data_IF_751859669785
#
_entry.id   IF_751859669785
#
_cell.length_a   1.000
_cell.length_b   1.000
_cell.length_c   1.000
_cell.angle_alpha   90.00
_cell.angle_beta   90.00
_cell.angle_gamma   90.00
#
_symmetry.space_group_name_H-M   'P 1'
#
loop_
_entity.id
_entity.type
_entity.pdbx_description
1 polymer ?
#
# COMPACT_ATOMS: atom_id res chain seq x y z
N UNK A 1 -15.28 -14.82 0.30
CA UNK A 1 -15.84 -14.53 0.87
C UNK A 1 -15.83 -14.98 1.00
N UNK A 2 -15.67 -14.24 0.77
CA UNK A 2 -15.50 -14.33 0.66
C UNK A 2 -15.76 -14.53 0.45
N UNK A 3 -15.52 -14.00 0.43
CA UNK A 3 -15.54 -13.79 0.26
C UNK A 3 -15.57 -13.64 0.59
N UNK A 4 -15.64 -13.74 0.37
CA UNK A 4 -15.46 -13.92 0.28
C UNK A 4 -16.02 -13.89 0.44
N UNK A 5 -16.10 -13.59 0.05
CA UNK A 5 -16.53 -13.64 0.07
C UNK A 5 -16.23 -13.87 0.29
N UNK A 6 -16.93 -13.33 -0.47
CA UNK A 6 -17.05 -13.21 -0.06
C UNK A 6 -16.71 -13.30 -1.44
N UNK A 7 -17.26 -13.04 -1.14
CA UNK A 7 -16.82 -13.71 -1.39
C UNK A 7 -16.98 -14.05 -1.61
N UNK A 8 -17.19 -13.10 -2.07
CA UNK A 8 -17.45 -14.00 -2.53
C UNK A 8 -17.88 -13.74 -2.72
N UNK A 9 -17.58 -13.68 -3.27
CA UNK A 9 -18.06 -13.87 -3.12
C UNK A 9 -17.88 -13.80 -4.05
N UNK A 10 -18.23 -13.79 -4.30
CA UNK A 10 -17.98 -13.57 -4.85
C UNK A 10 -18.00 -13.51 -5.35
N UNK A 11 -18.55 -13.23 -5.67
CA UNK A 11 -17.91 -13.03 -6.61
C UNK A 11 -17.97 -12.70 -7.35
N UNK A 12 -18.04 -12.87 -7.21
CA UNK A 12 -18.06 -11.96 -8.00
C UNK A 12 -17.37 -12.00 -8.60
N UNK A 13 -17.71 -11.58 -9.15
CA UNK A 13 -17.45 -11.49 -9.67
C UNK A 13 -17.18 -11.23 -10.89
N UNK A 14 -17.08 -10.46 -10.87
CA UNK A 14 -16.19 -10.25 -11.12
C UNK A 14 -15.83 -9.74 -12.19
N UNK A 15 -15.67 -9.72 -12.23
CA UNK A 15 -14.64 -9.69 -12.39
C UNK A 15 -14.18 -8.40 -13.32
N UNK A 16 -14.57 -8.18 -13.40
CA UNK A 16 -13.21 -8.07 -13.78
C UNK A 16 -13.03 -6.87 -13.84
N UNK A 17 -12.88 -6.34 -13.53
CA UNK A 17 -12.49 -5.41 -12.39
C UNK A 17 -11.34 -5.39 -13.29
N UNK A 18 -10.23 -6.09 -13.85
CA UNK A 18 -8.96 -6.20 -13.88
C UNK A 18 -8.48 -5.56 -12.42
N UNK A 19 -9.03 -5.31 -11.30
CA UNK A 19 -8.50 -5.51 -9.62
C UNK A 19 -8.46 -7.43 -9.32
N UNK A 20 -7.41 -7.77 -9.15
CA UNK A 20 -6.98 -9.22 -8.98
C UNK A 20 -8.40 -9.28 -7.52
N UNK A 21 -8.64 -10.24 -7.03
CA UNK A 21 -9.40 -10.54 -6.04
C UNK A 21 -8.40 -10.96 -4.53
N UNK A 22 -8.63 -9.84 -3.89
CA UNK A 22 -7.72 -10.83 -2.31
C UNK A 22 -6.40 -9.85 -2.59
N UNK A 23 -5.64 -9.24 -3.59
CA UNK A 23 -4.46 -8.75 -3.40
C UNK A 23 -4.68 -7.42 -3.36
N UNK A 24 -3.93 -6.78 -2.45
CA UNK A 24 -3.91 -5.38 -1.57
C UNK A 24 -2.42 -5.13 -1.87
N UNK A 25 -2.58 -3.99 -1.88
CA UNK A 25 -0.79 -3.26 -2.15
C UNK A 25 -0.32 -2.03 -0.36
N UNK A 26 0.33 -2.08 -0.08
CA UNK A 26 0.52 -0.96 0.94
C UNK A 26 1.77 -0.67 0.27
N UNK A 27 1.66 0.54 0.20
CA UNK A 27 2.57 1.94 -0.46
C UNK A 27 3.02 3.10 0.69
N UNK A 28 4.31 4.19 0.33
CA UNK A 28 4.77 4.74 0.57
C UNK A 28 4.41 5.77 -0.29
N UNK A 29 4.48 6.76 -0.12
CA UNK A 29 4.34 8.05 -0.77
C UNK A 29 5.27 9.24 -0.41
N UNK A 30 5.91 9.79 -0.84
CA UNK A 30 7.24 10.87 -0.79
C UNK A 30 6.44 11.96 -1.48
N UNK A 31 5.90 13.08 -0.25
CA UNK A 31 5.36 14.51 -0.73
C UNK A 31 6.46 15.32 -0.94
N UNK A 32 5.86 16.61 -1.47
CA UNK A 32 6.58 17.50 -1.69
C UNK A 32 7.94 18.04 -0.80
N UNK A 33 7.34 18.07 0.33
CA UNK A 33 7.69 18.81 1.54
C UNK A 33 8.40 17.82 2.08
N UNK A 34 8.87 16.33 1.73
CA UNK A 34 9.73 15.25 2.02
C UNK A 34 9.32 14.47 3.35
N UNK A 35 8.05 14.87 3.82
CA UNK A 35 7.13 14.00 4.00
C UNK A 35 6.92 12.61 3.37
N UNK A 36 6.24 11.33 4.61
CA UNK A 36 5.83 10.01 4.07
C UNK A 36 4.54 9.97 4.44
N UNK A 37 3.92 9.48 3.41
CA UNK A 37 2.11 8.98 3.88
C UNK A 37 2.25 7.74 3.64
N UNK A 38 1.43 6.60 4.65
CA UNK A 38 1.62 5.27 4.24
C UNK A 38 0.06 4.62 3.84
N UNK A 39 -0.52 4.32 3.08
CA UNK A 39 -2.03 3.75 2.59
C UNK A 39 -1.75 2.06 2.15
N UNK A 40 -2.77 1.87 2.16
CA UNK A 40 -2.89 0.93 1.37
C UNK A 40 -4.73 0.72 0.31
N UNK A 41 -4.24 -0.25 -0.43
CA UNK A 41 -4.76 -0.20 -1.54
C UNK A 41 -5.19 -1.41 -2.37
N UNK A 42 -6.62 -1.62 -3.38
CA UNK A 42 -6.69 -2.67 -3.95
C UNK A 42 -6.21 -2.29 -5.53
N UNK A 43 -5.96 -0.96 -5.58
CA UNK A 43 -6.15 -0.60 -7.01
C UNK A 43 -4.87 0.77 -6.90
N UNK A 44 -4.02 0.53 -7.32
CA UNK A 44 -2.64 1.89 -6.75
C UNK A 44 -3.15 3.17 -8.14
N UNK A 45 -3.23 2.56 -9.41
CA UNK A 45 -3.08 3.66 -10.23
C UNK A 45 -4.26 4.68 -9.82
N UNK A 46 -5.45 3.66 -9.20
CA UNK A 46 -6.68 4.65 -9.20
C UNK A 46 -6.74 5.75 -7.63
N UNK A 47 -5.80 4.83 -6.90
CA UNK A 47 -5.78 5.80 -5.41
C UNK A 47 -4.72 6.83 -5.56
N UNK A 48 -3.64 6.64 -6.51
CA UNK A 48 -2.88 7.52 -6.90
C UNK A 48 -3.12 8.69 -7.32
N UNK A 49 -4.27 8.44 -8.53
CA UNK A 49 -5.00 9.53 -9.11
C UNK A 49 -6.04 10.24 -7.93
N UNK A 50 -6.29 10.01 -7.09
CA UNK A 50 -7.11 10.37 -5.96
C UNK A 50 -5.84 11.55 -5.38
N UNK A 51 -5.00 10.94 -4.77
CA UNK A 51 -4.04 11.72 -4.51
C UNK A 51 -3.38 12.76 -4.91
N UNK A 52 -2.99 12.69 -6.34
CA UNK A 52 -2.31 13.95 -6.51
C UNK A 52 -3.60 14.50 -7.33
N UNK A 53 -4.71 14.61 -7.41
CA UNK A 53 -6.28 15.42 -7.19
C UNK A 53 -6.45 15.97 -6.76
N UNK A 54 -5.82 16.14 -4.85
CA UNK A 54 -6.31 16.54 -3.83
C UNK A 54 -7.33 15.90 -3.61
N UNK A 55 -7.92 14.37 -3.69
CA UNK A 55 -9.04 14.23 -3.31
C UNK A 55 -9.12 12.76 -2.91
N UNK A 56 -7.43 12.57 -2.25
CA UNK A 56 -6.93 10.92 -1.43
C UNK A 56 -7.18 11.55 0.20
N UNK A 57 -6.45 10.97 0.61
CA UNK A 57 -6.22 11.16 2.06
C UNK A 57 -6.11 12.61 2.75
N UNK A 58 -6.58 12.87 4.24
CA UNK A 58 -6.37 14.16 4.34
C UNK A 58 -4.94 14.53 4.23
N UNK A 59 -3.94 13.87 4.64
CA UNK A 59 -2.60 14.41 4.81
C UNK A 59 -2.24 14.68 3.68
N UNK A 60 -2.28 13.47 2.49
CA UNK A 60 -1.92 14.00 1.15
C UNK A 60 -2.58 15.36 0.67
N UNK A 61 -3.76 16.04 1.05
CA UNK A 61 -4.19 16.77 0.63
C UNK A 61 -3.26 18.24 1.27
N UNK A 62 -2.88 18.02 2.08
CA UNK A 62 -2.14 19.20 2.71
C UNK A 62 -0.96 19.06 2.43
N UNK A 63 -0.51 17.87 1.72
CA UNK A 63 1.18 17.23 1.85
C UNK A 63 0.87 16.85 0.65
N UNK A 64 0.62 17.65 -0.95
CA UNK A 64 0.82 16.83 -1.81
C UNK A 64 2.00 15.69 -2.52
N UNK A 65 1.50 14.73 -2.70
CA UNK A 65 2.53 13.75 -3.00
C UNK A 65 3.31 14.03 -4.47
N UNK A 66 4.57 13.46 -4.41
CA UNK A 66 5.57 13.57 -5.17
C UNK A 66 5.37 12.11 -6.34
N UNK A 67 5.66 10.80 -5.64
CA UNK A 67 6.37 10.34 -6.10
C UNK A 67 5.54 8.75 -5.24
N UNK A 68 5.58 7.59 -5.25
CA UNK A 68 5.60 6.38 -4.80
C UNK A 68 6.69 6.00 -4.34
N UNK A 69 7.35 6.18 -3.65
CA UNK A 69 8.45 6.13 -3.12
C UNK A 69 8.59 3.90 -3.02
N UNK A 70 7.65 3.49 -2.36
CA UNK A 70 7.64 2.35 -1.99
C UNK A 70 6.64 1.30 -2.38
N UNK A 71 6.45 -0.14 -2.62
CA UNK A 71 5.04 -0.17 -2.69
C UNK A 71 5.68 -2.03 -2.76
N UNK A 72 4.41 -3.00 -1.93
CA UNK A 72 4.55 -4.34 -1.27
C UNK A 72 3.21 -4.81 -1.75
N UNK A 73 3.38 -5.98 -2.47
CA UNK A 73 2.17 -6.93 -2.64
C UNK A 73 1.73 -7.49 -1.33
N UNK A 74 0.33 -7.79 -1.28
CA UNK A 74 -0.02 -7.98 0.22
C UNK A 74 -1.13 -9.27 -0.29
N UNK A 75 -0.99 -10.43 0.59
CA UNK A 75 -2.35 -11.98 -0.15
C UNK A 75 -3.63 -11.59 -0.09
N UNK A 76 -3.68 -10.34 0.72
CA UNK A 76 -5.49 -9.77 1.24
C UNK A 76 -5.61 -8.80 1.54
N UNK A 77 -6.37 -8.10 2.24
CA UNK A 77 -6.88 -6.67 3.13
C UNK A 77 -6.48 -6.56 4.08
N UNK A 78 -6.29 -8.23 5.10
CA UNK A 78 -5.80 -8.19 6.76
C UNK A 78 -4.59 -8.16 7.16
N UNK A 79 -3.84 -8.72 5.35
CA UNK A 79 -2.27 -8.70 5.93
C UNK A 79 -1.59 -7.47 5.01
N UNK A 80 -2.23 -6.47 4.36
CA UNK A 80 -1.87 -5.62 4.28
C UNK A 80 -2.62 -4.06 4.83
N UNK A 81 -3.34 -4.47 5.78
CA UNK A 81 -3.90 -3.57 7.02
C UNK A 81 -2.64 -3.55 7.87
N UNK A 82 -2.63 -5.01 8.56
CA UNK A 82 -1.34 -4.95 9.47
C UNK A 82 -0.16 -4.26 8.94
N UNK A 83 0.18 -4.76 7.82
CA UNK A 83 1.76 -4.26 7.29
C UNK A 83 1.43 -2.74 6.95
N UNK A 84 0.43 -2.09 6.82
CA UNK A 84 0.49 -0.52 7.13
C UNK A 84 0.45 -0.24 8.22
N UNK A 85 -0.17 -0.76 9.51
CA UNK A 85 -0.23 -0.24 10.88
C UNK A 85 0.83 -0.60 10.84
N UNK A 86 1.86 -1.48 10.96
CA UNK A 86 3.20 -1.94 11.24
C UNK A 86 4.25 -0.60 11.13
N UNK A 87 4.18 -0.27 9.96
CA UNK A 87 4.81 1.30 9.28
C UNK A 87 4.60 2.32 9.87
N UNK A 88 2.83 2.15 9.72
CA UNK A 88 2.39 3.92 10.63
C UNK A 88 3.67 3.78 11.94
N UNK A 89 3.00 3.25 13.10
CA UNK A 89 3.04 2.71 14.64
C UNK A 89 4.48 3.02 15.38
N UNK A 90 5.19 1.59 14.26
CA UNK A 90 6.36 1.30 14.34
C UNK A 90 7.84 1.94 13.94
N UNK A 91 7.82 2.92 12.84
CA UNK A 91 8.58 3.18 12.32
C UNK A 91 9.01 4.92 12.71
N UNK A 92 9.86 4.95 13.10
CA UNK A 92 10.50 6.78 13.12
C UNK A 92 10.51 6.79 11.11
N UNK A 93 10.29 8.51 10.97
CA UNK A 93 10.61 9.28 9.88
C UNK A 93 12.07 8.70 9.11
N UNK A 94 13.03 8.45 9.79
CA UNK A 94 14.33 7.39 9.23
C UNK A 94 14.39 5.83 9.11
N UNK A 95 13.70 5.82 9.78
CA UNK A 95 13.60 4.41 9.35
C UNK A 95 12.52 3.82 8.59
N UNK A 96 11.59 4.82 8.34
CA UNK A 96 10.64 4.79 7.17
C UNK A 96 11.64 4.75 5.47
N UNK A 97 12.63 6.18 5.91
CA UNK A 97 13.51 6.05 4.71
C UNK A 97 14.41 4.72 4.35
N UNK A 98 15.06 4.75 5.58
CA UNK A 98 16.17 3.27 5.46
C UNK A 98 15.24 1.98 4.54
N UNK A 99 13.92 1.69 5.07
CA UNK A 99 12.97 0.70 4.68
C UNK A 99 13.04 1.20 3.02
N UNK A 100 12.68 2.34 2.84
CA UNK A 100 12.48 2.82 1.24
C UNK A 100 13.47 2.29 0.23
N UNK A 101 14.71 2.28 1.10
CA UNK A 101 15.84 2.45 0.47
C UNK A 101 15.89 0.94 0.48
N UNK A 102 15.56 -0.25 1.01
CA UNK A 102 15.54 -1.43 1.13
C UNK A 102 14.19 -2.08 1.52
N UNK A 103 13.44 -2.25 0.52
CA UNK A 103 11.63 -2.59 0.93
C UNK A 103 12.15 -3.98 1.19
N UNK A 104 12.68 -5.05 1.16
CA UNK A 104 12.96 -5.91 1.38
C UNK A 104 13.18 -6.51 2.86
N UNK A 105 14.01 -5.15 3.45
CA UNK A 105 13.95 -5.41 5.31
C UNK A 105 12.83 -5.25 5.97
N UNK A 106 11.35 -5.07 5.28
CA UNK A 106 10.24 -5.19 6.03
C UNK A 106 10.22 -6.59 6.91
N UNK A 107 10.59 -7.82 5.83
CA UNK A 107 10.56 -8.81 6.35
C UNK A 107 11.62 -9.18 7.87
N UNK A 108 12.65 -8.54 7.84
CA UNK A 108 13.50 -8.83 8.78
C UNK A 108 13.04 -7.78 10.17
N UNK A 109 12.67 -6.84 9.90
CA UNK A 109 12.02 -5.98 11.06
C UNK A 109 10.59 -6.26 11.44
N UNK A 110 9.88 -6.84 10.70
CA UNK A 110 8.53 -7.24 11.13
C UNK A 110 8.52 -8.94 10.86
N UNK A 111 9.66 -9.92 11.75
CA UNK A 111 9.31 -11.43 11.33
C UNK A 111 7.91 -11.89 11.38
N UNK A 112 6.65 -11.55 12.43
CA UNK A 112 5.62 -11.71 12.59
C UNK A 112 5.00 -11.76 11.26
N UNK A 113 5.25 -11.06 10.41
CA UNK A 113 4.31 -10.77 8.96
C UNK A 113 4.77 -11.76 8.13
N UNK A 114 6.11 -11.53 8.23
CA UNK A 114 6.98 -12.58 6.90
C UNK A 114 6.31 -13.22 6.63
N UNK A 115 5.89 -13.34 4.92
CA UNK A 115 5.02 -14.39 4.05
C UNK A 115 4.12 -14.00 3.65
N UNK A 116 3.40 -12.69 3.95
CA UNK A 116 2.37 -12.08 3.93
C UNK A 116 2.14 -11.14 2.86
N UNK A 117 3.33 -10.58 2.37
CA UNK A 117 4.03 -9.85 1.61
C UNK A 117 5.49 -9.91 0.56
N UNK A 118 5.28 -9.12 -0.35
CA UNK A 118 6.56 -9.01 -0.78
C UNK A 118 6.68 -7.42 -1.28
N UNK A 119 8.03 -6.95 -1.82
CA UNK A 119 8.23 -5.98 -2.48
C UNK A 119 7.96 -6.03 -3.77
N UNK A 120 7.44 -4.95 -4.44
CA UNK A 120 7.01 -4.36 -5.48
C UNK A 120 7.85 -3.62 -6.35
N UNK A 121 7.59 -3.97 -7.68
CA UNK A 121 7.91 -2.50 -8.71
C UNK A 121 7.17 -1.30 -8.56
N UNK A 122 7.55 -0.39 -8.77
CA UNK A 122 6.00 0.94 -8.98
C UNK A 122 6.05 0.66 -10.02
N UNK A 123 4.53 0.50 -10.57
CA UNK A 123 4.43 0.41 -12.26
C UNK A 123 4.50 2.20 -12.73
N UNK A 124 4.01 2.28 -14.32
CA UNK A 124 4.36 3.88 -14.51
C UNK A 124 3.03 4.27 -13.75
N UNK A 125 2.96 5.44 -13.24
CA UNK A 125 1.59 5.89 -13.18
C UNK A 125 1.35 7.38 -13.67
N UNK A 126 0.52 7.72 -14.47
CA UNK A 126 0.50 8.63 -15.54
C UNK A 126 0.37 9.83 -14.89
#
# INVERSE_FOLDING_TARGET
MQEISGMMGKKRGKGARGVEKGTYYVYILRCRDGSLYTGLTNDLPRRWALHVSGRGAKYTRAHPPEAVAALWRCADKSAAARLEYAIKARLTHGEKLALIAEPERVAAWFPELAGAFTPAEVPPLG
#
